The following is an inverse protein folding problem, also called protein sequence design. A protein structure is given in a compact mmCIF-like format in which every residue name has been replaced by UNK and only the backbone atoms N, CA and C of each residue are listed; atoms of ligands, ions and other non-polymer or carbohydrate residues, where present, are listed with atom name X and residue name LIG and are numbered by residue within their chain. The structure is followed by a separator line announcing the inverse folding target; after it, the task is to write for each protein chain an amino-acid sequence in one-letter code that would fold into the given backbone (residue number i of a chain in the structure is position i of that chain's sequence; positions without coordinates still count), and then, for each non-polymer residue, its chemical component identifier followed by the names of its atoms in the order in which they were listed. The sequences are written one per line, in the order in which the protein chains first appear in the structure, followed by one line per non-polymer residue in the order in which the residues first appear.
data_IF_115828824349
#
_entry.id   IF_115828824349
#
_cell.length_a   1.000
_cell.length_b   1.000
_cell.length_c   1.000
_cell.angle_alpha   90.00
_cell.angle_beta   90.00
_cell.angle_gamma   90.00
#
_symmetry.space_group_name_H-M   'P 1'
#
loop_
_entity.id
_entity.type
_entity.pdbx_description
1 polymer ?
#
# COMPACT_ATOMS: atom_id res chain seq x y z
N UNK A 1 -6.11 4.07 -5.14
CA UNK A 1 -4.73 5.13 -4.84
C UNK A 1 -4.16 5.30 -3.64
N UNK A 2 -4.59 4.89 -2.45
CA UNK A 2 -3.92 5.03 -0.73
C UNK A 2 -2.28 4.20 -1.05
N UNK A 3 -2.51 3.41 -1.54
CA UNK A 3 -1.14 2.52 -1.25
C UNK A 3 0.18 3.44 -2.08
N UNK A 4 -0.23 4.26 -3.07
CA UNK A 4 1.03 4.90 -3.66
C UNK A 4 1.65 6.10 -2.72
N UNK A 5 0.70 7.00 -2.21
CA UNK A 5 0.76 8.22 -1.67
C UNK A 5 2.23 7.91 -0.47
N UNK A 6 1.86 6.66 0.38
CA UNK A 6 2.48 6.22 1.44
C UNK A 6 3.78 5.87 1.19
N UNK A 7 3.80 4.97 -0.06
CA UNK A 7 5.04 4.94 -0.78
C UNK A 7 6.01 6.47 -1.33
N UNK A 8 5.25 7.00 -2.39
CA UNK A 8 6.09 8.18 -1.88
C UNK A 8 6.30 9.02 -1.13
N UNK A 9 5.80 9.21 -0.30
CA UNK A 9 6.51 10.07 0.89
C UNK A 9 7.77 9.62 1.48
N UNK A 10 7.83 8.33 1.87
CA UNK A 10 8.58 7.09 2.24
C UNK A 10 9.99 7.09 1.34
N UNK A 11 9.55 7.60 -0.42
CA UNK A 11 10.84 7.81 -0.79
C UNK A 11 11.35 9.03 -1.66
N UNK A 12 10.43 9.90 -0.53
CA UNK A 12 10.60 11.43 -1.10
C UNK A 12 11.87 12.35 0.22
N UNK A 13 11.16 11.86 1.01
CA UNK A 13 11.50 11.67 2.48
C UNK A 13 13.50 11.92 2.58
N UNK A 14 13.89 10.51 2.55
CA UNK A 14 15.38 10.10 1.90
C UNK A 14 15.95 10.98 0.35
N UNK A 15 15.17 11.35 -0.46
CA UNK A 15 15.76 12.46 -1.44
C UNK A 15 16.13 13.49 -1.16
N UNK A 16 15.02 14.25 -0.69
CA UNK A 16 15.37 15.31 -0.06
C UNK A 16 16.83 15.80 0.48
N UNK A 17 17.27 14.55 1.56
CA UNK A 17 18.07 14.62 2.65
C UNK A 17 18.95 14.60 1.94
N UNK A 18 19.65 13.50 1.02
CA UNK A 18 20.55 12.91 0.12
C UNK A 18 21.06 14.03 -0.88
N UNK A 19 19.62 14.88 -1.41
CA UNK A 19 20.07 15.54 -2.44
C UNK A 19 20.87 17.38 -1.41
N UNK A 20 20.12 17.48 -0.74
CA UNK A 20 20.39 18.34 -0.05
C UNK A 20 22.04 18.20 0.62
N UNK A 21 22.33 17.43 1.24
CA UNK A 21 23.40 16.92 1.41
C UNK A 21 24.38 16.77 0.60
N UNK A 22 23.85 16.59 -0.80
CA UNK A 22 25.12 16.41 -1.99
C UNK A 22 25.03 17.65 -2.67
N UNK A 23 24.39 18.49 -2.25
CA UNK A 23 24.19 20.05 -2.66
C UNK A 23 25.52 20.65 -1.55
N UNK A 24 25.29 20.64 -0.42
CA UNK A 24 26.57 21.07 0.71
C UNK A 24 27.67 20.62 0.37
N UNK A 25 27.93 19.65 -0.22
CA UNK A 25 29.33 18.56 -0.68
C UNK A 25 29.68 19.29 -1.85
N UNK A 26 28.82 19.82 -2.57
CA UNK A 26 29.05 20.42 -4.18
C UNK A 26 29.54 21.65 -3.86
N UNK A 27 28.83 22.45 -3.02
CA UNK A 27 29.47 23.91 -2.73
C UNK A 27 30.39 23.76 -1.71
N UNK A 28 30.89 23.01 -0.76
CA UNK A 28 32.21 23.26 -0.04
C UNK A 28 33.63 23.00 -0.98
N UNK A 29 33.42 22.67 -2.64
CA UNK A 29 34.55 22.86 -3.31
C UNK A 29 34.64 23.92 -4.04
N UNK A 30 35.54 24.44 -2.90
CA UNK A 30 36.33 25.84 -2.71
C UNK A 30 35.36 26.77 -2.26
N UNK A 31 34.44 26.89 -0.94
CA UNK A 31 34.23 27.65 -0.36
C UNK A 31 35.04 27.65 0.93
N UNK A 32 34.84 29.30 1.77
CA UNK A 32 35.41 29.46 3.20
C UNK A 32 34.82 28.51 4.06
N UNK A 33 36.08 27.94 5.05
CA UNK A 33 35.30 27.07 6.06
C UNK A 33 34.05 27.86 7.31
N UNK A 34 34.12 28.61 7.32
CA UNK A 34 33.30 29.89 8.25
C UNK A 34 31.78 29.14 7.64
N UNK A 35 32.06 29.70 6.00
CA UNK A 35 30.47 29.43 5.15
C UNK A 35 30.19 28.18 5.09
N UNK A 36 30.74 27.21 4.97
CA UNK A 36 30.86 25.45 5.12
C UNK A 36 29.77 24.97 6.77
N UNK A 37 30.72 25.64 7.42
CA UNK A 37 30.38 25.28 8.92
C UNK A 37 29.02 25.63 9.19
N UNK A 38 28.51 27.32 8.84
CA UNK A 38 27.30 27.48 8.95
C UNK A 38 26.14 26.93 7.84
N UNK A 39 26.31 26.32 6.72
CA UNK A 39 25.76 25.78 5.61
C UNK A 39 25.16 24.05 6.53
N UNK A 40 26.17 23.45 7.22
CA UNK A 40 26.22 22.25 7.86
C UNK A 40 25.10 22.20 8.94
N UNK A 41 25.22 23.40 9.72
CA UNK A 41 24.52 23.48 11.12
C UNK A 41 22.82 24.36 10.87
N UNK A 42 23.04 24.88 9.42
CA UNK A 42 21.73 25.05 9.12
C UNK A 42 20.98 23.81 8.54
N UNK A 43 21.64 23.14 7.89
CA UNK A 43 21.27 21.87 7.61
C UNK A 43 20.75 20.75 8.93
N UNK A 44 21.29 20.75 9.55
CA UNK A 44 21.57 20.04 10.72
C UNK A 44 20.38 20.57 11.60
N UNK A 45 19.97 21.60 12.17
CA UNK A 45 18.78 22.68 12.66
C UNK A 45 17.36 22.07 11.42
N UNK A 46 17.62 21.79 10.09
CA UNK A 46 16.64 21.81 9.54
C UNK A 46 15.84 20.32 9.38
N UNK A 47 17.42 19.54 9.60
CA UNK A 47 16.77 17.92 9.37
C UNK A 47 16.46 17.49 10.70
N UNK A 48 16.97 18.12 12.09
CA UNK A 48 15.95 17.67 12.95
C UNK A 48 14.77 18.23 13.28
N UNK A 49 14.75 19.80 13.15
CA UNK A 49 13.64 19.81 12.87
C UNK A 49 12.66 19.25 11.79
N UNK A 50 13.03 18.92 11.16
CA UNK A 50 12.58 18.24 10.57
C UNK A 50 11.60 16.60 10.40
N UNK A 51 12.88 16.19 11.46
CA UNK A 51 12.47 14.90 11.91
C UNK A 51 11.55 15.08 12.89
N UNK A 52 11.43 16.25 13.73
CA UNK A 52 10.73 16.38 14.55
C UNK A 52 9.52 16.86 13.98
N UNK A 53 9.05 17.60 13.11
CA UNK A 53 7.52 17.85 12.86
C UNK A 53 7.35 16.42 12.34
N UNK A 54 7.91 15.51 11.73
CA UNK A 54 7.71 14.52 10.42
C UNK A 54 7.58 13.35 11.81
N UNK A 55 8.26 13.11 12.77
CA UNK A 55 7.31 12.35 13.89
C UNK A 55 6.12 12.72 14.74
N UNK A 56 6.16 13.74 15.40
CA UNK A 56 5.34 14.28 16.19
C UNK A 56 3.77 14.02 15.28
N UNK A 57 4.35 14.58 14.14
CA UNK A 57 2.54 14.85 13.45
C UNK A 57 1.90 13.32 13.21
N UNK A 58 2.55 12.09 12.87
CA UNK A 58 2.02 10.80 12.84
C UNK A 58 2.00 10.26 14.12
N UNK A 59 2.65 10.67 15.74
CA UNK A 59 2.30 10.12 16.54
C UNK A 59 0.99 10.96 17.21
N UNK A 60 0.42 11.89 17.09
CA UNK A 60 -0.97 12.79 17.42
C UNK A 60 -1.86 11.73 16.44
N UNK A 61 -1.42 11.40 14.96
CA UNK A 61 -2.26 10.49 14.19
C UNK A 61 -2.43 9.38 15.06
N UNK A 62 -1.51 8.69 15.78
CA UNK A 62 -2.01 7.40 15.82
C UNK A 62 -2.83 7.30 17.68
N UNK A 63 -2.43 8.43 18.18
CA UNK A 63 -3.28 8.54 19.15
C UNK A 63 -4.86 8.37 18.68
N UNK A 64 -5.06 9.09 18.08
CA UNK A 64 -6.75 9.30 17.02
C UNK A 64 -6.80 8.70 16.20
N UNK A 65 -6.19 7.74 15.47
CA UNK A 65 -6.79 6.81 14.43
C UNK A 65 -5.37 5.84 14.37
N UNK A 66 -5.05 4.33 15.08
CA UNK A 66 -4.45 3.72 15.51
C UNK A 66 -4.11 2.74 14.27
N UNK A 67 -5.24 1.94 13.72
CA UNK A 67 -4.99 1.28 12.71
C UNK A 67 -4.71 2.01 11.02
N UNK A 68 -5.21 3.34 10.80
CA UNK A 68 -4.76 3.63 9.67
C UNK A 68 -3.29 4.50 9.74
N UNK A 69 -3.07 4.39 11.10
CA UNK A 69 -1.55 4.54 11.13
C UNK A 69 -0.24 3.86 10.89
N UNK A 70 -0.96 2.20 11.27
CA UNK A 70 -0.07 1.51 11.28
C UNK A 70 0.28 1.35 9.92
N UNK A 71 -0.98 1.16 9.04
CA UNK A 71 -0.73 1.28 7.64
C UNK A 71 0.19 2.41 6.70
N UNK A 72 -0.29 3.34 7.55
CA UNK A 72 0.86 4.44 6.99
C UNK A 72 2.59 3.96 7.07
N UNK A 73 2.70 3.62 8.32
CA UNK A 73 4.12 3.51 8.67
C UNK A 73 4.90 2.06 7.96
N UNK A 74 3.80 1.29 7.74
CA UNK A 74 4.43 0.20 7.03
C UNK A 74 4.64 0.85 5.54
N UNK A 75 3.99 1.68 4.76
CA UNK A 75 4.68 2.16 3.37
C UNK A 75 5.50 3.24 3.93
N UNK A 76 5.74 3.67 4.88
CA UNK A 76 6.60 4.94 5.13
C UNK A 76 7.77 4.64 5.64
N UNK A 77 8.02 3.37 5.82
CA UNK A 77 9.25 2.67 6.68
C UNK A 77 10.03 1.40 5.65
N UNK A 78 8.69 0.79 4.80
CA UNK A 78 9.05 0.26 3.12
C UNK A 78 9.70 0.70 2.77
N UNK A 79 9.25 2.32 2.16
CA UNK A 79 9.46 3.22 1.34
C UNK A 79 10.81 3.56 1.45
N UNK A 80 10.94 4.44 2.88
CA UNK A 80 12.56 4.43 3.07
C UNK A 80 13.11 3.98 3.02
N UNK A 81 13.12 2.17 4.04
CA UNK A 81 14.20 1.41 3.92
C UNK A 81 14.48 0.61 2.64
N UNK A 82 13.92 0.95 1.44
CA UNK A 82 13.74 0.52 0.08
C UNK A 82 14.47 1.72 -0.86
N UNK A 83 14.37 2.84 -0.73
CA UNK A 83 14.30 3.96 -1.34
C UNK A 83 16.05 4.75 -1.01
N UNK A 84 16.02 4.80 0.16
CA UNK A 84 17.83 5.51 1.13
C UNK A 84 18.91 5.03 0.23
N UNK A 85 18.62 3.45 0.43
CA UNK A 85 20.25 3.00 -0.43
C UNK A 85 20.23 3.35 -1.73
N UNK A 86 19.07 3.38 -2.38
CA UNK A 86 19.18 3.56 -3.95
C UNK A 86 19.60 5.26 -4.17
N UNK A 87 19.01 6.14 -3.22
CA UNK A 87 19.49 7.67 -3.34
C UNK A 87 20.35 8.05 -2.64
N UNK A 88 20.88 7.46 -1.75
CA UNK A 88 22.64 7.41 -1.19
C UNK A 88 23.83 7.20 -2.68
N UNK A 89 23.58 5.66 -2.61
CA UNK A 89 24.21 5.79 -4.11
C UNK A 89 24.23 7.18 -5.01
N UNK A 90 23.14 7.22 -5.46
CA UNK A 90 22.83 8.14 -6.20
C UNK A 90 23.42 9.45 -6.35
N UNK A 91 23.39 10.07 -5.11
CA UNK A 91 23.50 11.49 -4.57
C UNK A 91 25.14 11.36 -3.74
N UNK A 92 25.75 10.24 -4.06
CA UNK A 92 27.34 10.42 -3.84
C UNK A 92 27.68 10.45 -5.50
N UNK A 93 27.15 9.85 -6.08
CA UNK A 93 27.44 10.14 -7.31
C UNK A 93 27.79 11.36 -8.16
N UNK A 94 26.08 11.86 -7.34
CA UNK A 94 26.28 12.95 -8.16
C UNK A 94 27.08 14.46 -7.17
N UNK A 95 27.81 13.82 -6.78
CA UNK A 95 28.76 14.87 -5.26
C UNK A 95 29.98 14.76 -5.49
N UNK A 96 30.13 14.14 -7.10
CA UNK A 96 31.96 13.85 -7.37
C UNK A 96 32.31 12.67 -6.44
N UNK A 97 32.11 12.04 -5.58
CA UNK A 97 32.67 10.43 -4.97
C UNK A 97 31.94 9.36 -5.74
N UNK A 98 32.86 8.19 -6.50
CA UNK A 98 32.04 7.49 -7.24
C UNK A 98 31.02 6.80 -5.81
N UNK A 99 30.07 6.07 -6.64
CA UNK A 99 29.06 5.37 -5.15
C UNK A 99 29.56 3.99 -4.28
N UNK A 100 30.69 3.45 -5.21
CA UNK A 100 31.10 2.26 -4.45
C UNK A 100 32.60 2.84 -3.33
N UNK A 101 32.67 3.96 -3.14
CA UNK A 101 33.01 4.38 -2.12
C UNK A 101 33.01 4.16 -0.76
N UNK A 102 31.42 4.56 -0.60
CA UNK A 102 30.60 3.90 0.17
C UNK A 102 31.09 2.66 0.88
N UNK A 103 31.86 1.63 0.03
CA UNK A 103 31.84 0.33 0.47
C UNK A 103 33.22 -0.13 1.08
N UNK A 104 34.45 0.98 0.37
CA UNK A 104 35.53 0.44 1.01
C UNK A 104 35.79 1.54 1.85
N UNK A 105 35.46 2.58 1.92
CA UNK A 105 36.02 3.94 3.07
C UNK A 105 35.12 3.94 4.22
N UNK A 106 33.84 3.78 4.05
CA UNK A 106 32.54 4.30 4.41
C UNK A 106 32.06 5.37 4.28
N UNK A 107 31.02 6.10 4.78
CA UNK A 107 30.82 7.27 5.23
C UNK A 107 31.17 8.73 6.20
N UNK A 108 31.97 9.31 5.87
CA UNK A 108 32.32 10.55 6.84
C UNK A 108 31.35 11.59 7.45
N UNK A 109 31.42 11.66 8.72
CA UNK A 109 30.20 12.33 9.01
C UNK A 109 28.61 11.91 8.76
N UNK A 110 28.72 10.93 8.48
CA UNK A 110 27.38 9.96 8.30
C UNK A 110 26.10 9.99 9.16
N UNK A 111 26.90 9.92 10.61
CA UNK A 111 25.37 10.04 11.38
C UNK A 111 25.37 11.78 12.36
N UNK A 112 24.58 12.22 12.28
CA UNK A 112 24.56 13.74 13.83
C UNK A 112 24.72 13.04 15.13
N UNK A 113 25.67 13.04 16.05
CA UNK A 113 25.68 12.91 17.36
C UNK A 113 25.80 13.78 18.27
N UNK A 114 25.59 13.95 19.42
CA UNK A 114 26.50 14.66 20.53
C UNK A 114 28.01 14.31 21.02
N UNK A 115 28.21 15.08 20.89
CA UNK A 115 29.70 15.05 21.68
C UNK A 115 30.01 14.51 23.16
N UNK A 116 30.77 14.32 24.17
CA UNK A 116 31.14 14.72 25.54
C UNK A 116 31.01 16.17 25.62
N UNK A 117 31.13 17.08 24.65
CA UNK A 117 31.17 18.47 25.02
C UNK A 117 29.56 19.30 25.30
N UNK A 118 28.56 18.55 24.06
CA UNK A 118 27.34 18.98 24.56
C UNK A 118 27.53 19.32 22.81
N UNK A 119 28.42 19.45 22.06
CA UNK A 119 28.22 19.63 20.87
C UNK A 119 27.76 18.87 19.71
N UNK A 120 27.39 19.21 18.46
CA UNK A 120 26.85 18.53 18.17
C UNK A 120 28.06 17.86 16.30
N UNK A 121 28.40 16.73 16.57
CA UNK A 121 29.26 16.38 16.03
C UNK A 121 29.45 15.49 14.40
N UNK A 122 29.54 15.40 13.54
CA UNK A 122 29.44 14.07 12.53
C UNK A 122 30.14 12.96 13.33
N UNK A 123 29.60 11.78 12.68
CA UNK A 123 30.31 10.40 13.63
C UNK A 123 30.15 9.84 11.89
N UNK A 124 31.65 9.31 12.16
CA UNK A 124 31.83 8.48 10.78
C UNK A 124 31.24 7.28 10.89
N UNK A 125 30.61 6.62 9.66
CA UNK A 125 30.11 5.17 9.40
C UNK A 125 31.23 4.36 8.95
N UNK A 126 31.73 3.76 9.61
CA UNK A 126 32.61 2.43 9.00
C UNK A 126 31.66 1.59 8.03
N UNK A 127 31.98 1.05 6.81
CA UNK A 127 31.47 0.17 6.16
C UNK A 127 31.50 -1.11 6.68
N UNK A 128 31.96 -1.49 7.97
CA UNK A 128 31.47 -2.63 8.49
C UNK A 128 30.12 -2.60 8.98
N UNK A 129 29.58 -1.63 9.53
CA UNK A 129 28.64 -1.37 10.22
C UNK A 129 27.26 -0.88 8.80
N UNK A 130 27.75 0.21 7.84
CA UNK A 130 26.96 0.58 6.61
C UNK A 130 26.55 -0.52 6.12
N UNK A 131 27.30 -1.66 5.95
CA UNK A 131 27.01 -2.71 4.41
C UNK A 131 25.86 -3.67 5.06
N UNK A 132 25.85 -4.30 6.04
CA UNK A 132 25.06 -4.91 6.85
C UNK A 132 23.40 -3.80 6.88
N UNK A 133 23.73 -2.35 7.21
CA UNK A 133 22.60 -1.47 7.56
C UNK A 133 21.81 -1.57 6.40
N UNK A 134 22.66 -1.30 5.17
CA UNK A 134 21.85 -0.73 3.76
C UNK A 134 21.31 -2.31 3.23
N UNK A 135 21.80 -3.57 3.35
CA UNK A 135 21.25 -4.87 2.92
C UNK A 135 19.91 -4.96 3.59
N UNK A 136 20.17 -4.73 5.02
CA UNK A 136 19.15 -4.98 6.03
C UNK A 136 17.86 -4.15 5.81
N UNK A 137 18.26 -2.46 5.63
CA UNK A 137 16.85 -2.05 5.10
C UNK A 137 16.26 -1.95 3.77
N UNK A 138 17.29 -2.71 2.50
CA UNK A 138 16.72 -3.36 1.75
C UNK A 138 15.89 -4.27 1.40
N UNK A 139 16.32 -5.59 2.26
CA UNK A 139 15.61 -6.62 2.38
C UNK A 139 14.34 -6.21 3.08
N UNK A 140 14.09 -5.00 4.61
CA UNK A 140 12.98 -4.87 5.05
C UNK A 140 11.99 -4.00 4.11
N UNK A 141 12.50 -3.36 3.49
CA UNK A 141 12.29 -2.37 2.38
C UNK A 141 11.57 -3.21 1.24
N UNK A 142 11.83 -4.16 0.83
CA UNK A 142 11.07 -5.42 -0.04
C UNK A 142 10.10 -5.99 0.91
N UNK A 143 10.16 -6.52 2.15
CA UNK A 143 9.16 -7.08 2.88
C UNK A 143 8.31 -6.37 3.51
N UNK A 144 8.45 -5.15 3.54
CA UNK A 144 7.18 -4.12 3.82
C UNK A 144 6.15 -3.74 3.25
N UNK A 145 6.73 -3.60 1.60
CA UNK A 145 6.55 -3.65 0.56
C UNK A 145 5.42 -4.30 -0.20
N UNK A 146 5.93 -6.04 -0.12
CA UNK A 146 5.25 -7.59 -0.37
C UNK A 146 3.72 -6.77 0.01
N UNK A 147 2.83 -7.00 -1.63
CA UNK A 147 1.64 -7.21 -1.13
C UNK A 147 0.63 -7.66 -0.67
N UNK A 148 1.25 -9.14 0.19
CA UNK A 148 1.35 -10.56 1.11
C UNK A 148 1.72 -9.86 2.17
N UNK A 149 2.58 -8.76 2.56
CA UNK A 149 2.67 -8.78 3.92
C UNK A 149 1.66 -7.32 4.31
N UNK A 150 1.44 -6.65 3.63
CA UNK A 150 0.39 -5.46 3.60
C UNK A 150 -1.13 -6.37 3.91
N UNK A 151 -1.60 -7.06 3.05
CA UNK A 151 -2.57 -7.99 3.30
C UNK A 151 -2.72 -8.50 4.80
N UNK A 152 -1.56 -8.80 5.22
CA UNK A 152 -1.62 -9.52 6.91
C UNK A 152 -1.38 -8.70 7.78
N UNK A 153 -0.76 -7.47 7.60
CA UNK A 153 -0.44 -6.99 8.91
C UNK A 153 -1.15 -4.81 8.95
N UNK A 154 -1.47 -4.83 7.35
CA UNK A 154 -1.62 -3.38 7.52
C UNK A 154 -3.70 -3.29 6.78
N UNK A 155 -4.21 -4.39 7.38
CA UNK A 155 -5.84 -3.91 7.23
C UNK A 155 -5.95 -5.08 8.43
N UNK A 156 -6.43 -4.69 9.37
CA UNK A 156 -7.37 -5.65 10.71
C UNK A 156 -8.61 -5.54 11.11
N UNK A 157 -9.62 -5.00 10.03
CA UNK A 157 -11.20 -5.41 9.36
C UNK A 157 -11.53 -6.09 8.43
N UNK A 158 -12.24 -6.73 9.20
CA UNK A 158 -12.86 -8.16 8.13
C UNK A 158 -11.87 -9.35 7.43
N UNK A 159 -11.35 -9.96 8.34
CA UNK A 159 -10.96 -10.92 8.41
C UNK A 159 -10.95 -11.63 9.81
N UNK A 160 -11.86 -11.59 10.47
CA UNK A 160 -12.14 -11.88 11.68
C UNK A 160 -13.72 -12.18 11.89
N UNK A 161 -14.18 -12.27 11.01
CA UNK A 161 -16.12 -12.56 10.65
C UNK A 161 -16.09 -13.61 9.90
N UNK A 162 -14.96 -14.02 8.62
CA UNK A 162 -15.08 -15.04 7.85
C UNK A 162 -13.87 -16.14 8.54
N UNK A 163 -14.18 -16.85 9.26
CA UNK A 163 -13.19 -18.14 9.71
C UNK A 163 -14.13 -19.16 10.82
N UNK A 164 -15.45 -19.18 10.77
CA UNK A 164 -15.89 -19.98 11.26
C UNK A 164 -16.69 -21.06 10.14
N UNK A 165 -15.99 -21.84 9.62
CA UNK A 165 -17.58 -22.79 8.76
C UNK A 165 -18.21 -23.18 9.58
N UNK A 166 -19.56 -23.14 10.03
CA UNK A 166 -20.56 -23.47 10.47
C UNK A 166 -21.13 -24.40 9.50
N UNK A 167 -21.13 -25.62 9.95
CA UNK A 167 -20.83 -26.96 8.86
C UNK A 167 -21.10 -28.02 9.65
N UNK A 168 -21.15 -28.57 10.74
CA UNK A 168 -21.31 -29.80 11.47
C UNK A 168 -22.04 -29.74 12.84
N UNK A 169 -23.38 -29.68 12.59
CA UNK A 169 -24.15 -29.20 13.85
C UNK A 169 -24.50 -31.04 14.57
N UNK A 170 -23.57 -31.55 15.03
CA UNK A 170 -24.66 -32.89 15.31
C UNK A 170 -25.06 -32.68 17.42
N UNK A 171 -26.19 -32.44 17.37
CA UNK A 171 -26.93 -32.62 18.29
C UNK A 171 -26.66 -33.27 19.70
N UNK A 172 -26.81 -31.83 20.79
CA UNK A 172 -27.64 -32.44 21.58
C UNK A 172 -27.81 -31.66 22.70
N UNK A 173 -28.91 -31.73 23.31
CA UNK A 173 -29.37 -30.83 25.00
C UNK A 173 -28.99 -29.64 25.14
N UNK A 174 -30.47 -28.74 25.49
CA UNK A 174 -30.90 -27.85 26.35
C UNK A 174 -30.63 -27.88 27.88
N UNK A 175 -30.81 -27.24 28.82
CA UNK A 175 -31.04 -26.12 28.92
C UNK A 175 -29.83 -25.39 29.65
N UNK A 176 -29.80 -23.81 30.16
CA UNK A 176 -31.16 -23.30 30.93
C UNK A 176 -30.72 -21.49 30.83
N UNK A 177 -31.39 -20.70 31.04
CA UNK A 177 -31.08 -19.16 31.41
C UNK A 177 -30.04 -18.54 31.83
N UNK A 178 -30.08 -17.21 31.16
CA UNK A 178 -30.78 -16.15 31.80
C UNK A 178 -30.62 -15.21 30.90
N UNK A 179 -31.97 -13.95 30.77
CA UNK A 179 -31.58 -12.61 30.82
C UNK A 179 -31.47 -11.94 29.02
N UNK A 180 -32.19 -11.22 28.38
CA UNK A 180 -32.54 -10.48 27.42
C UNK A 180 -32.28 -9.14 27.23
N UNK A 181 -31.43 -8.99 26.67
CA UNK A 181 -31.94 -7.02 26.05
C UNK A 181 -30.48 -6.88 24.62
N UNK A 182 -31.26 -7.98 23.96
CA UNK A 182 -30.52 -7.73 22.42
C UNK A 182 -31.27 -6.61 21.73
N UNK A 183 -30.57 -5.33 21.39
CA UNK A 183 -31.61 -4.63 20.75
C UNK A 183 -31.68 -4.75 19.39
N UNK A 184 -32.93 -5.08 18.63
CA UNK A 184 -33.30 -5.53 17.70
C UNK A 184 -33.70 -4.21 16.58
N UNK A 185 -32.31 -4.41 16.12
CA UNK A 185 -31.68 -3.46 15.05
C UNK A 185 -32.39 -4.07 13.98
N UNK A 186 -33.55 -3.62 13.81
CA UNK A 186 -34.75 -3.46 12.22
C UNK A 186 -34.01 -3.25 10.47
N UNK A 187 -32.95 -4.16 10.51
CA UNK A 187 -32.34 -4.04 9.01
C UNK A 187 -33.45 -4.03 8.22
N UNK A 188 -33.76 -3.30 7.12
CA UNK A 188 -34.67 -3.27 5.95
C UNK A 188 -34.13 -4.72 5.34
N UNK A 189 -34.94 -5.61 5.12
CA UNK A 189 -34.72 -6.81 4.07
C UNK A 189 -34.14 -6.35 2.78
N UNK A 190 -33.01 -6.55 2.29
CA UNK A 190 -32.45 -5.90 1.29
C UNK A 190 -32.29 -7.14 0.79
N UNK A 191 -33.70 -7.77 -0.12
CA UNK A 191 -34.13 -8.78 -0.90
C UNK A 191 -32.83 -8.51 -2.22
N UNK A 192 -32.21 -9.82 -2.94
CA UNK A 192 -31.82 -9.40 -4.03
C UNK A 192 -32.91 -9.15 -5.20
N UNK A 193 -32.17 -8.29 -6.38
CA UNK A 193 -33.39 -7.95 -6.93
C UNK A 193 -33.81 -8.83 -7.62
N UNK A 194 -35.17 -9.01 -7.95
CA UNK A 194 -35.68 -10.46 -8.68
C UNK A 194 -35.39 -10.12 -10.16
N UNK A 195 -35.45 -10.86 -10.94
CA UNK A 195 -34.81 -10.44 -12.00
C UNK A 195 -36.75 -10.24 -12.75
N UNK A 196 -36.39 -8.92 -13.31
CA UNK A 196 -37.28 -8.55 -14.42
C UNK A 196 -37.11 -8.56 -15.86
N UNK A 197 -38.28 -7.88 -16.18
CA UNK A 197 -38.46 -8.26 -17.64
C UNK A 197 -37.27 -7.03 -18.48
N UNK A 198 -37.03 -5.81 -17.94
CA UNK A 198 -36.47 -5.28 -18.12
C UNK A 198 -35.05 -5.18 -17.52
N UNK A 199 -34.59 -6.04 -16.88
CA UNK A 199 -33.26 -6.51 -16.37
C UNK A 199 -32.83 -7.30 -17.38
N UNK A 200 -33.38 -8.14 -17.67
CA UNK A 200 -33.01 -9.16 -18.51
C UNK A 200 -33.29 -8.33 -20.27
N UNK A 201 -33.78 -7.66 -20.58
CA UNK A 201 -33.29 -6.57 -21.45
C UNK A 201 -31.91 -5.86 -21.74
N UNK A 202 -32.22 -5.33 -20.30
CA UNK A 202 -30.90 -4.13 -20.05
C UNK A 202 -29.35 -5.25 -20.30
N UNK A 203 -29.82 -6.39 -19.66
CA UNK A 203 -28.45 -7.44 -19.59
C UNK A 203 -28.03 -8.13 -20.96
N UNK A 204 -29.73 -8.17 -22.04
CA UNK A 204 -29.32 -8.83 -23.27
C UNK A 204 -28.76 -7.25 -24.41
N UNK A 205 -29.02 -5.79 -23.85
CA UNK A 205 -28.22 -4.74 -24.72
C UNK A 205 -26.60 -4.56 -24.33
N UNK A 206 -26.67 -5.06 -23.37
CA UNK A 206 -25.25 -4.65 -22.41
C UNK A 206 -24.46 -6.09 -23.37
N UNK A 207 -24.71 -7.28 -23.27
CA UNK A 207 -24.49 -8.15 -23.97
C UNK A 207 -23.87 -8.20 -25.56
N UNK A 208 -24.82 -7.10 -26.36
CA UNK A 208 -25.37 -7.07 -27.92
C UNK A 208 -23.84 -6.23 -27.69
N UNK A 209 -24.02 -5.08 -27.28
CA UNK A 209 -22.58 -3.79 -27.27
C UNK A 209 -21.59 -4.64 -26.96
N UNK A 210 -21.36 -5.80 -26.46
CA UNK A 210 -19.71 -5.77 -25.55
C UNK A 210 -19.71 -7.70 -27.32
N UNK A 211 -20.13 -7.24 -28.28
CA UNK A 211 -20.20 -7.82 -29.23
C UNK A 211 -20.30 -9.77 -29.29
N UNK A 212 -21.14 -9.87 -28.24
CA UNK A 212 -21.24 -11.48 -27.74
C UNK A 212 -22.27 -11.57 -29.10
N UNK A 213 -21.85 -13.07 -29.38
CA UNK A 213 -23.24 -13.82 -30.10
C UNK A 213 -24.39 -14.22 -29.91
N UNK A 214 -25.59 -13.90 -30.28
CA UNK A 214 -26.97 -13.94 -29.62
C UNK A 214 -26.87 -15.74 -28.92
N UNK A 215 -26.52 -16.41 -29.58
CA UNK A 215 -26.40 -18.13 -28.93
C UNK A 215 -25.86 -17.77 -27.90
N UNK A 216 -24.99 -17.36 -27.73
CA UNK A 216 -24.21 -17.55 -26.45
C UNK A 216 -24.60 -16.61 -25.54
N UNK A 217 -25.63 -15.38 -25.75
CA UNK A 217 -26.75 -14.36 -24.96
C UNK A 217 -27.68 -15.47 -24.64
N UNK A 218 -28.13 -16.45 -25.26
CA UNK A 218 -29.36 -17.31 -24.86
C UNK A 218 -29.17 -18.26 -24.24
N UNK A 219 -27.59 -18.70 -24.11
CA UNK A 219 -26.93 -19.49 -22.71
C UNK A 219 -27.03 -18.72 -21.42
N UNK A 220 -26.55 -17.80 -21.85
CA UNK A 220 -26.06 -16.83 -20.37
C UNK A 220 -27.53 -16.86 -19.73
N UNK A 221 -28.77 -15.95 -20.50
CA UNK A 221 -29.53 -16.00 -19.87
C UNK A 221 -30.70 -17.14 -19.39
N UNK A 222 -30.56 -18.33 -19.79
CA UNK A 222 -31.49 -19.53 -19.99
C UNK A 222 -30.72 -20.01 -18.35
N UNK A 223 -29.01 -19.87 -18.00
CA UNK A 223 -28.61 -20.05 -16.73
C UNK A 223 -29.42 -19.69 -16.14
N UNK A 224 -30.03 -19.13 -15.58
CA UNK A 224 -30.76 -17.96 -14.48
C UNK A 224 -30.11 -16.58 -14.45
N UNK A 225 -28.86 -16.55 -14.89
CA UNK A 225 -28.56 -15.22 -15.12
C UNK A 225 -29.20 -14.11 -15.96
N UNK A 226 -29.90 -13.40 -14.91
CA UNK A 226 -31.39 -12.71 -15.04
C UNK A 226 -30.75 -10.80 -15.46
N UNK A 227 -29.71 -10.65 -14.43
CA UNK A 227 -29.45 -9.15 -14.08
C UNK A 227 -27.92 -8.67 -14.60
N UNK A 228 -27.17 -7.71 -14.84
CA UNK A 228 -26.10 -7.57 -14.88
C UNK A 228 -25.27 -7.63 -13.34
N UNK A 229 -26.07 -7.50 -12.30
CA UNK A 229 -25.15 -7.91 -11.32
C UNK A 229 -24.87 -9.54 -10.96
N UNK A 230 -26.00 -10.11 -11.14
CA UNK A 230 -25.90 -11.40 -11.68
C UNK A 230 -24.44 -11.87 -12.29
N UNK A 231 -24.56 -11.93 -13.58
CA UNK A 231 -23.78 -11.61 -14.16
C UNK A 231 -22.26 -11.44 -13.86
N UNK A 232 -22.00 -10.08 -12.68
CA UNK A 232 -20.96 -9.82 -12.26
C UNK A 232 -20.08 -10.95 -10.73
N UNK A 233 -21.77 -11.32 -10.63
CA UNK A 233 -21.41 -12.15 -9.36
C UNK A 233 -20.90 -13.22 -9.58
N UNK A 234 -21.59 -13.83 -11.28
CA UNK A 234 -20.52 -14.90 -11.85
C UNK A 234 -19.10 -14.95 -11.69
N UNK A 235 -18.73 -16.63 -11.54
CA UNK A 235 -17.02 -16.65 -11.19
C UNK A 235 -16.33 -16.78 -13.17
N UNK A 236 -16.02 -16.29 -13.57
CA UNK A 236 -15.02 -16.41 -14.92
C UNK A 236 -15.06 -17.98 -15.53
N UNK A 237 -15.07 -19.15 -14.52
CA UNK A 237 -15.05 -20.33 -14.48
C UNK A 237 -16.40 -20.79 -15.00
N UNK A 238 -17.71 -20.40 -14.27
CA UNK A 238 -18.75 -20.97 -14.13
C UNK A 238 -19.63 -20.39 -15.44
N UNK A 239 -18.96 -19.02 -16.02
CA UNK A 239 -19.45 -18.35 -17.31
C UNK A 239 -18.84 -19.15 -18.50
N UNK A 240 -18.01 -19.73 -18.29
CA UNK A 240 -17.25 -20.21 -19.39
C UNK A 240 -17.84 -21.62 -19.51
N UNK A 241 -18.34 -22.22 -18.64
CA UNK A 241 -18.69 -23.44 -18.58
C UNK A 241 -20.21 -23.88 -19.01
N UNK A 242 -21.15 -22.47 -18.93
CA UNK A 242 -22.33 -21.91 -19.23
C UNK A 242 -22.51 -21.63 -21.07
N UNK A 243 -21.88 -20.79 -21.13
CA UNK A 243 -21.64 -20.05 -22.19
C UNK A 243 -20.98 -20.36 -23.07
N UNK A 244 -20.28 -21.67 -23.34
CA UNK A 244 -19.29 -22.61 -24.01
C UNK A 244 -18.06 -21.55 -24.28
N UNK A 245 -17.92 -20.28 -23.60
CA UNK A 245 -17.10 -19.18 -23.92
C UNK A 245 -15.37 -20.19 -23.54
N UNK A 246 -14.78 -19.50 -24.47
CA UNK A 246 -12.56 -19.88 -23.48
C UNK A 246 -12.44 -19.49 -22.34
N UNK A 247 -11.77 -19.65 -21.15
CA UNK A 247 -12.04 -19.07 -20.19
C UNK A 247 -11.26 -17.52 -20.03
N UNK A 248 -10.28 -17.15 -20.53
CA UNK A 248 -10.11 -15.65 -21.34
C UNK A 248 -10.94 -15.11 -21.52
N UNK A 249 -11.95 -15.00 -22.81
CA UNK A 249 -13.23 -14.89 -23.15
C UNK A 249 -14.11 -14.16 -22.21
N UNK A 250 -14.39 -15.70 -21.26
CA UNK A 250 -15.72 -14.82 -20.06
C UNK A 250 -14.94 -14.20 -19.24
N UNK A 251 -13.50 -13.67 -18.78
CA UNK A 251 -12.46 -13.18 -17.97
C UNK A 251 -12.87 -11.77 -18.78
N UNK A 252 -12.37 -11.88 -20.13
CA UNK A 252 -12.67 -10.83 -20.72
C UNK A 252 -14.27 -9.66 -20.53
N UNK A 253 -15.07 -10.64 -20.85
CA UNK A 253 -16.75 -9.71 -20.58
C UNK A 253 -16.73 -10.03 -19.26
N UNK A 254 -16.72 -10.68 -18.20
CA UNK A 254 -16.89 -10.05 -17.01
C UNK A 254 -15.98 -8.45 -16.64
N UNK A 255 -14.85 -8.56 -17.30
CA UNK A 255 -14.69 -7.22 -17.19
C UNK A 255 -15.21 -5.91 -17.33
N UNK A 256 -15.30 -5.86 -18.78
CA UNK A 256 -16.13 -5.12 -19.34
C UNK A 256 -17.62 -4.67 -18.83
N UNK A 257 -18.23 -6.02 -18.56
CA UNK A 257 -19.60 -5.50 -17.74
C UNK A 257 -19.39 -4.88 -16.76
N UNK A 258 -18.40 -5.36 -15.63
CA UNK A 258 -17.77 -4.39 -14.40
C UNK A 258 -17.52 -3.39 -14.56
N UNK A 259 -16.72 -2.65 -15.66
CA UNK A 259 -16.39 -1.66 -16.28
C UNK A 259 -17.21 -1.19 -16.57
N UNK A 260 -18.76 -1.08 -17.37
CA UNK A 260 -20.12 -0.26 -17.87
C UNK A 260 -20.25 -0.47 -16.52
N UNK A 261 -20.47 -1.02 -15.62
CA UNK A 261 -21.53 -1.01 -14.38
C UNK A 261 -21.10 0.16 -13.60
N UNK A 262 -19.70 -0.16 -13.11
CA UNK A 262 -18.96 0.87 -12.45
C UNK A 262 -18.82 2.14 -12.89
N UNK A 263 -19.06 2.87 -14.82
CA UNK A 263 -18.76 3.52 -15.10
C UNK A 263 -19.75 4.30 -15.92
N UNK A 264 -20.82 3.46 -15.98
CA UNK A 264 -22.25 4.35 -16.80
C UNK A 264 -23.22 5.42 -16.53
N UNK A 265 -22.25 5.84 -14.76
CA UNK A 265 -22.67 6.98 -14.42
C UNK A 265 -21.75 8.22 -14.24
N UNK A 266 -20.57 8.87 -14.94
CA UNK A 266 -20.08 9.68 -15.83
C UNK A 266 -19.74 9.93 -16.89
#
# INVERSE_FOLDING_TARGET
MRYAHGIVVGAVLPFIIFMVAAVIKITAIGADATGLEMLWDIYVYWFITSIGLITLLPLIIYFVRKDIFRQFLIYEIGGFGLFAPLWLMLFTDISGDPWYSIFIAGITDGLIGFSPSGAIEGIDVSNLFLIPLLISSTILGLIFLRPSFIKKYGIKEEVSVMKKPLGTAEISKSPESTDEESMEIDMPDVNAPTPTVDSVANLREVLIELDIQEPTINLILNSGIGTTTDLVATSAEQLATISGLDKRAAENLLMAVQRKLWFSGI
#
